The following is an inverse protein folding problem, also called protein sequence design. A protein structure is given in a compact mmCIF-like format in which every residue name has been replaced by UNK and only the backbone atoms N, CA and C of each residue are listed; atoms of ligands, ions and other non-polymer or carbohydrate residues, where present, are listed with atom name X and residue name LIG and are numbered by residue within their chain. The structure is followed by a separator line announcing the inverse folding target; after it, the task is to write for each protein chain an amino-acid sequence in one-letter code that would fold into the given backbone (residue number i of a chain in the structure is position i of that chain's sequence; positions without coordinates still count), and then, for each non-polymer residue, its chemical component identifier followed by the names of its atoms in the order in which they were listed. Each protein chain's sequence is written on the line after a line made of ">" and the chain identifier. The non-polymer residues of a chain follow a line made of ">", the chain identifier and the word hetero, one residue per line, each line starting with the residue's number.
data_IF_780639619539
#
_entry.id   IF_780639619539
#
_cell.length_a   1.000
_cell.length_b   1.000
_cell.length_c   1.000
_cell.angle_alpha   90.00
_cell.angle_beta   90.00
_cell.angle_gamma   90.00
#
_symmetry.space_group_name_H-M   'P 1'
#
loop_
_entity.id
_entity.type
_entity.pdbx_description
1 polymer ?
#
# COMPACT_ATOMS: atom_id res chain seq x y z
N UNK A 1 6.92 -32.06 50.86
CA UNK A 1 5.67 -31.22 50.23
C UNK A 1 6.01 -29.96 49.74
N UNK A 2 6.30 -30.17 47.81
CA UNK A 2 5.27 -29.10 47.67
C UNK A 2 4.81 -28.08 48.14
N UNK A 3 5.39 -26.57 47.50
CA UNK A 3 5.34 -26.27 46.57
C UNK A 3 5.71 -24.40 46.54
N UNK A 4 6.12 -23.95 45.74
CA UNK A 4 5.45 -22.89 44.75
C UNK A 4 6.50 -22.35 43.68
N UNK A 5 5.44 -22.08 42.98
CA UNK A 5 6.33 -21.30 41.70
C UNK A 5 5.85 -20.01 41.78
N UNK A 6 7.03 -19.26 41.87
CA UNK A 6 7.32 -17.12 41.84
C UNK A 6 7.97 -17.00 40.29
N UNK A 7 7.00 -16.52 40.01
CA UNK A 7 7.52 -15.65 38.62
C UNK A 7 8.56 -14.65 38.61
N UNK A 8 10.07 -15.00 37.85
CA UNK A 8 10.93 -13.74 38.48
C UNK A 8 10.80 -12.83 36.74
N UNK A 9 10.84 -11.53 37.44
CA UNK A 9 10.81 -10.46 36.40
C UNK A 9 12.02 -10.46 35.83
N UNK A 10 12.82 -10.77 34.39
CA UNK A 10 13.93 -10.04 34.04
C UNK A 10 14.02 -8.96 33.57
N UNK A 11 14.48 -7.76 33.97
CA UNK A 11 14.82 -6.47 33.30
C UNK A 11 16.01 -6.85 32.78
N UNK A 12 15.80 -6.62 31.05
CA UNK A 12 16.87 -6.40 30.66
C UNK A 12 17.07 -4.82 29.92
N UNK A 13 17.99 -4.42 30.18
CA UNK A 13 18.61 -3.22 29.72
C UNK A 13 19.87 -3.56 28.36
N UNK A 14 19.12 -3.08 27.38
CA UNK A 14 19.64 -3.33 26.09
C UNK A 14 19.78 -2.38 25.15
N UNK A 15 20.66 -1.54 24.49
CA UNK A 15 20.99 -0.83 23.44
C UNK A 15 20.08 -0.54 22.37
N UNK A 16 20.02 0.36 21.96
CA UNK A 16 18.63 0.60 20.64
C UNK A 16 19.20 -0.04 19.09
N UNK A 17 18.10 -0.85 18.80
CA UNK A 17 18.04 -1.10 17.42
C UNK A 17 16.59 -0.51 17.48
N UNK A 18 16.53 1.05 16.92
CA UNK A 18 15.36 1.16 16.11
C UNK A 18 14.78 0.18 14.69
N UNK A 19 14.36 -0.53 15.31
CA UNK A 19 13.55 -0.81 14.38
C UNK A 19 12.75 0.13 13.65
N UNK A 20 13.23 0.35 12.12
CA UNK A 20 12.27 1.08 11.53
C UNK A 20 11.01 0.60 11.72
N UNK A 21 9.91 0.84 11.96
CA UNK A 21 8.82 -0.13 12.25
C UNK A 21 8.33 0.33 10.86
N UNK A 22 8.43 -0.58 10.22
CA UNK A 22 7.22 -0.52 8.49
C UNK A 22 6.11 -0.04 9.14
N UNK A 23 5.97 1.50 8.67
CA UNK A 23 4.72 1.81 8.51
C UNK A 23 3.17 1.04 8.12
N UNK A 24 2.94 -0.01 8.99
CA UNK A 24 1.79 -0.78 8.73
C UNK A 24 1.08 0.65 8.87
N UNK A 25 0.14 1.77 7.64
CA UNK A 25 -0.59 2.34 7.96
C UNK A 25 -2.03 1.52 8.22
N UNK A 26 -2.70 2.14 8.46
CA UNK A 26 -4.17 1.62 9.01
C UNK A 26 -5.06 1.26 7.70
N UNK A 27 -4.70 0.39 6.82
CA UNK A 27 -5.53 -0.02 5.74
C UNK A 27 -6.60 -1.11 6.18
N UNK A 28 -7.75 0.03 6.82
CA UNK A 28 -9.28 -0.61 6.94
C UNK A 28 -9.29 -0.99 5.76
N UNK A 29 -9.49 -2.62 5.50
CA UNK A 29 -10.11 -3.11 5.05
C UNK A 29 -10.63 -2.35 3.15
N UNK A 30 -9.51 -2.26 2.48
CA UNK A 30 -9.32 -2.04 1.56
C UNK A 30 -8.49 -3.18 0.81
N UNK A 31 -8.66 -3.95 -0.08
CA UNK A 31 -8.28 -4.85 -1.05
C UNK A 31 -6.55 -4.44 -1.20
N UNK A 32 -5.85 -5.63 -0.95
CA UNK A 32 -4.59 -5.29 -0.70
C UNK A 32 -3.55 -4.48 -1.86
N UNK A 33 -2.55 -3.38 -2.17
CA UNK A 33 -2.48 -2.65 -2.71
C UNK A 33 -3.03 -1.13 -3.12
N UNK A 34 -4.50 -0.80 -2.33
CA UNK A 34 -5.07 0.58 -3.20
C UNK A 34 -4.44 1.29 -1.71
N UNK A 35 -4.17 2.64 -2.40
CA UNK A 35 -3.89 3.77 -1.59
C UNK A 35 -5.09 4.85 -1.86
N UNK A 36 -5.07 5.48 -0.66
CA UNK A 36 -5.85 6.85 -0.98
C UNK A 36 -4.99 8.07 -1.08
N UNK A 37 -3.93 8.12 -1.06
CA UNK A 37 -3.00 9.11 -1.61
C UNK A 37 -1.96 8.69 -2.64
N UNK A 38 -1.38 8.95 -3.60
CA UNK A 38 -0.09 9.11 -4.46
C UNK A 38 1.20 9.19 -3.94
N UNK A 39 1.36 9.88 -2.84
CA UNK A 39 2.34 9.80 -2.25
C UNK A 39 2.61 8.35 -0.90
N UNK A 40 1.41 7.73 -0.11
CA UNK A 40 1.75 6.72 0.12
C UNK A 40 1.62 5.65 -0.75
N UNK A 41 1.19 5.41 -1.99
CA UNK A 41 0.89 4.58 -2.91
C UNK A 41 2.75 4.47 -3.48
N UNK A 42 3.19 5.83 -4.10
CA UNK A 42 4.72 5.66 -4.36
C UNK A 42 5.98 5.54 -3.21
N UNK A 43 5.64 5.46 -2.26
CA UNK A 43 6.26 5.24 -0.74
C UNK A 43 6.19 3.99 -1.58
N UNK A 44 5.13 3.28 -1.42
CA UNK A 44 5.02 1.58 -1.53
C UNK A 44 5.62 0.84 -2.46
N UNK A 45 4.98 1.41 -3.63
CA UNK A 45 5.36 0.54 -5.25
C UNK A 45 6.83 1.83 -5.53
N UNK A 46 7.48 -0.10 -6.02
CA UNK A 46 8.76 0.24 -6.67
C UNK A 46 8.20 0.20 -8.29
N UNK A 47 7.45 0.53 -8.78
CA UNK A 47 6.90 0.52 -9.84
C UNK A 47 5.87 2.05 -10.58
N UNK A 48 5.58 2.38 -11.87
CA UNK A 48 4.41 3.34 -11.36
C UNK A 48 3.33 3.00 -10.80
N UNK A 49 2.88 4.15 -10.21
CA UNK A 49 1.65 4.50 -9.76
C UNK A 49 0.74 4.84 -10.69
N UNK A 50 -0.56 4.15 -10.60
CA UNK A 50 -1.44 3.83 -11.04
C UNK A 50 -2.62 4.23 -10.39
N UNK A 51 -3.99 4.58 -10.95
CA UNK A 51 -5.14 5.03 -10.59
C UNK A 51 -6.11 4.14 -11.18
N UNK A 52 -6.84 3.21 -10.24
CA UNK A 52 -7.95 2.41 -10.58
C UNK A 52 -8.89 2.80 -10.33
N UNK A 53 -10.07 2.62 -11.20
CA UNK A 53 -11.63 2.93 -10.60
C UNK A 53 -12.17 1.68 -10.82
N UNK A 54 -12.58 1.60 -9.34
CA UNK A 54 -12.57 0.04 -8.34
C UNK A 54 -14.55 -0.23 -9.31
N UNK A 55 -15.02 0.94 -9.86
CA UNK A 55 -16.66 -0.11 -10.77
C UNK A 55 -16.19 0.02 -11.90
N UNK A 56 -15.48 0.32 -12.94
CA UNK A 56 -14.95 -0.36 -14.22
C UNK A 56 -13.51 -1.42 -14.52
N UNK A 57 -13.11 -1.42 -13.26
CA UNK A 57 -11.93 -1.94 -13.45
C UNK A 57 -10.80 -1.26 -14.22
N UNK A 58 -10.72 -0.13 -14.73
CA UNK A 58 -10.05 0.44 -15.76
C UNK A 58 -8.76 1.46 -14.63
N UNK A 59 -7.61 1.18 -14.79
CA UNK A 59 -6.93 1.94 -14.02
C UNK A 59 -5.72 3.28 -15.44
N UNK A 60 -5.61 4.06 -14.46
CA UNK A 60 -5.06 5.40 -15.98
C UNK A 60 -3.79 5.58 -15.18
N UNK A 61 -3.16 5.94 -16.24
CA UNK A 61 -1.48 6.27 -15.56
C UNK A 61 -1.37 7.65 -15.21
N UNK A 62 -0.39 7.79 -13.87
CA UNK A 62 -0.25 9.37 -13.87
C UNK A 62 0.25 10.08 -14.96
N UNK A 63 -0.30 11.49 -14.91
CA UNK A 63 -0.30 12.49 -16.05
C UNK A 63 -0.88 12.20 -16.56
N UNK A 64 -2.23 11.41 -16.54
CA UNK A 64 -3.78 11.70 -17.62
C UNK A 64 -4.56 12.23 -16.92
N UNK A 65 -5.53 12.51 -17.72
CA UNK A 65 -6.35 13.37 -17.05
C UNK A 65 -7.61 12.88 -16.53
N UNK A 66 -7.76 11.38 -16.33
CA UNK A 66 -8.86 10.89 -15.74
C UNK A 66 -7.76 10.37 -14.51
N UNK A 67 -6.81 10.38 -14.10
CA UNK A 67 -5.71 9.80 -12.88
C UNK A 67 -5.79 10.69 -12.20
N UNK A 68 -6.48 10.28 -10.33
CA UNK A 68 -6.80 11.04 -9.49
C UNK A 68 -8.23 11.55 -9.07
N UNK A 69 -8.89 11.13 -10.75
CA UNK A 69 -10.40 12.12 -10.22
C UNK A 69 -11.60 12.08 -10.66
N UNK A 70 -11.21 10.75 -10.68
CA UNK A 70 -12.81 9.76 -9.99
C UNK A 70 -12.98 9.96 -9.03
N UNK A 71 -14.75 9.87 -8.31
CA UNK A 71 -14.78 9.77 -7.15
C UNK A 71 -15.10 8.06 -6.42
N UNK A 72 -14.28 7.16 -7.94
CA UNK A 72 -15.21 5.60 -6.86
C UNK A 72 -13.66 5.05 -7.39
N UNK A 73 -12.41 5.85 -7.09
CA UNK A 73 -10.99 5.10 -7.48
C UNK A 73 -10.15 4.71 -6.45
N UNK A 74 -8.95 4.06 -6.64
CA UNK A 74 -8.14 4.22 -5.85
C UNK A 74 -6.49 3.88 -6.39
N UNK A 75 -5.43 4.62 -5.89
CA UNK A 75 -4.04 4.61 -5.96
C UNK A 75 -3.63 2.93 -5.80
N UNK A 76 -2.89 2.55 -7.28
CA UNK A 76 -2.59 1.52 -7.25
C UNK A 76 -1.22 0.98 -7.39
N UNK A 77 -0.32 0.19 -7.14
CA UNK A 77 0.56 -0.31 -8.07
C UNK A 77 0.34 -0.89 -9.25
N UNK A 78 1.26 -0.36 -10.56
CA UNK A 78 0.97 -0.91 -12.22
C UNK A 78 0.45 -2.42 -12.21
N UNK A 79 1.75 -3.16 -11.23
CA UNK A 79 1.68 -4.65 -11.21
C UNK A 79 0.58 -5.32 -10.46
N UNK A 80 0.21 -5.01 -9.72
CA UNK A 80 -1.37 -5.02 -9.24
C UNK A 80 -2.68 -4.66 -9.71
N UNK A 81 -2.86 -3.50 -10.21
CA UNK A 81 -3.36 -3.15 -11.26
C UNK A 81 -3.77 -3.45 -12.28
N UNK A 82 -2.26 -4.14 -12.83
CA UNK A 82 -3.00 -5.67 -14.02
C UNK A 82 -3.03 -6.49 -13.85
N UNK A 83 -3.32 -7.41 -12.22
CA UNK A 83 -3.77 -8.21 -11.75
C UNK A 83 -5.82 -8.11 -12.01
N UNK A 84 -5.99 -6.84 -11.52
CA UNK A 84 -7.31 -6.48 -10.99
C UNK A 84 -7.93 -5.76 -12.14
N UNK A 85 -7.73 -5.79 -13.20
CA UNK A 85 -7.71 -4.53 -14.28
C UNK A 85 -7.30 -4.34 -15.36
N UNK A 86 -7.43 -3.43 -16.62
CA UNK A 86 -6.45 -3.18 -17.53
C UNK A 86 -6.35 -2.03 -17.65
N UNK A 87 -5.11 -1.09 -18.28
CA UNK A 87 -5.37 -0.20 -18.69
C UNK A 87 -6.20 0.95 -19.48
N UNK A 88 -6.54 1.91 -19.43
CA UNK A 88 -7.11 2.55 -20.60
C UNK A 88 -6.69 2.42 -21.69
N UNK A 89 -7.23 2.15 -22.50
CA UNK A 89 -7.14 1.60 -24.14
C UNK A 89 -6.08 2.83 -25.31
N UNK A 90 -6.92 3.98 -24.47
CA UNK A 90 -5.90 5.32 -25.01
C UNK A 90 -4.67 6.45 -24.61
N UNK A 91 -4.12 5.34 -23.50
CA UNK A 91 -3.20 5.52 -22.23
C UNK A 91 -2.08 4.44 -22.63
N UNK A 92 -0.87 5.46 -22.32
CA UNK A 92 0.64 4.55 -22.62
C UNK A 92 1.14 5.19 -21.06
N UNK A 93 1.77 3.93 -20.66
CA UNK A 93 2.69 4.11 -19.48
C UNK A 93 3.52 5.46 -19.67
N UNK A 94 3.94 6.02 -18.83
CA UNK A 94 4.90 7.31 -18.83
C UNK A 94 6.08 6.86 -18.43
N UNK A 95 6.98 7.21 -19.96
CA UNK A 95 7.98 7.05 -20.03
C UNK A 95 8.68 7.23 -19.18
N UNK A 96 9.92 6.04 -18.52
CA UNK A 96 10.69 6.05 -17.68
C UNK A 96 11.42 7.12 -17.77
#
# INVERSE_FOLDING_TARGET
>A
MRTIFATIAALVLGIGIAEAQTMASPAGNMPAGEYKTEADAKAKCSSNVVWLNSKSHVYHFAGTRDYGHTKSGAYMCQPDADKVGRAAKNEKAPGK
#
